data_IF_452699827732
#
_entry.id   IF_452699827732
#
_cell.length_a   1.000
_cell.length_b   1.000
_cell.length_c   1.000
_cell.angle_alpha   90.00
_cell.angle_beta   90.00
_cell.angle_gamma   90.00
#
_symmetry.space_group_name_H-M   'P 1'
#
loop_
_entity.id
_entity.type
_entity.pdbx_description
1 polymer ?
#
# COMPACT_ATOMS: atom_id res chain seq x y z
N UNK A 1 2.73 -36.43 -16.08
CA UNK A 1 1.71 -35.31 -16.56
C UNK A 1 2.99 -33.96 -16.17
N UNK A 2 3.19 -33.13 -17.55
CA UNK A 2 4.14 -32.30 -17.69
C UNK A 2 3.62 -30.85 -17.84
N UNK A 3 3.85 -30.03 -16.70
CA UNK A 3 2.96 -28.64 -17.29
C UNK A 3 3.71 -27.79 -18.44
N UNK A 4 3.19 -27.14 -19.04
CA UNK A 4 3.83 -26.28 -20.34
C UNK A 4 4.22 -25.01 -19.79
N UNK A 5 5.36 -24.50 -19.89
CA UNK A 5 6.44 -23.31 -19.64
C UNK A 5 5.80 -22.35 -20.69
N UNK A 6 5.26 -21.30 -20.59
CA UNK A 6 4.92 -20.55 -21.24
C UNK A 6 5.47 -19.54 -20.69
N UNK A 7 6.66 -19.04 -21.89
CA UNK A 7 7.84 -18.08 -21.86
C UNK A 7 6.69 -16.95 -22.57
N UNK A 8 7.08 -15.88 -21.80
CA UNK A 8 6.58 -14.61 -22.68
C UNK A 8 7.67 -13.83 -23.13
N UNK A 9 7.89 -13.16 -24.19
CA UNK A 9 9.26 -12.53 -24.91
C UNK A 9 8.86 -11.17 -24.05
N UNK A 10 10.52 -10.23 -23.32
CA UNK A 10 10.45 -9.37 -23.10
C UNK A 10 10.92 -8.46 -24.70
N UNK A 11 9.95 -7.70 -24.25
CA UNK A 11 10.17 -6.24 -26.07
C UNK A 11 11.11 -5.38 -25.66
N UNK A 12 12.26 -5.25 -26.05
CA UNK A 12 13.11 -3.92 -25.29
C UNK A 12 12.66 -3.00 -26.82
N UNK A 13 12.29 -1.65 -25.97
CA UNK A 13 11.84 -0.82 -27.26
C UNK A 13 12.79 0.35 -26.31
N UNK A 14 13.69 0.32 -27.35
CA UNK A 14 15.02 1.54 -27.43
C UNK A 14 13.93 2.68 -27.63
N UNK A 15 13.88 3.82 -26.96
CA UNK A 15 13.70 5.30 -27.20
C UNK A 15 14.77 6.09 -27.22
N UNK A 16 15.15 6.41 -28.67
CA UNK A 16 15.92 7.70 -28.97
C UNK A 16 15.50 8.84 -28.34
N UNK A 17 16.26 9.34 -26.90
CA UNK A 17 15.69 11.09 -26.54
C UNK A 17 16.68 11.75 -28.09
N UNK A 18 16.39 12.59 -29.00
CA UNK A 18 17.24 13.69 -29.44
C UNK A 18 17.06 15.11 -28.69
N UNK A 19 18.17 15.29 -28.07
CA UNK A 19 18.50 16.43 -27.70
C UNK A 19 18.57 18.16 -28.60
N UNK A 20 17.68 18.67 -28.37
CA UNK A 20 17.93 19.70 -29.14
C UNK A 20 18.41 21.19 -28.26
N UNK A 21 19.61 21.39 -28.61
CA UNK A 21 20.48 22.64 -27.70
C UNK A 21 19.82 23.64 -28.35
N UNK A 22 19.24 24.51 -27.55
CA UNK A 22 19.18 26.23 -28.51
C UNK A 22 19.82 27.33 -27.61
N UNK A 23 20.94 27.61 -28.40
CA UNK A 23 21.59 28.70 -27.95
C UNK A 23 21.11 30.04 -28.03
N UNK A 24 20.23 31.00 -27.11
CA UNK A 24 20.35 32.22 -27.62
C UNK A 24 20.63 32.92 -26.58
N UNK A 25 21.42 33.94 -27.12
CA UNK A 25 22.35 34.90 -26.16
C UNK A 25 22.05 36.13 -26.38
N UNK A 26 22.13 37.31 -25.52
CA UNK A 26 22.58 38.78 -25.58
C UNK A 26 21.21 39.59 -25.28
N UNK A 27 20.73 40.53 -24.62
CA UNK A 27 21.92 41.50 -23.53
C UNK A 27 21.71 42.66 -23.14
N UNK A 28 22.24 43.50 -21.95
CA UNK A 28 21.82 44.98 -21.64
C UNK A 28 20.96 44.74 -21.20
N UNK A 29 20.99 45.31 -19.54
CA UNK A 29 21.19 46.60 -19.05
C UNK A 29 19.92 47.37 -18.17
N UNK A 30 20.15 47.61 -16.86
CA UNK A 30 20.08 48.56 -16.31
C UNK A 30 18.47 48.75 -15.74
N UNK A 31 18.10 48.62 -14.39
CA UNK A 31 17.58 49.63 -13.05
C UNK A 31 16.43 49.01 -12.80
N UNK A 32 16.35 49.05 -11.36
CA UNK A 32 15.51 49.51 -10.30
C UNK A 32 14.85 48.68 -9.94
N UNK A 33 14.97 48.75 -8.17
CA UNK A 33 13.97 48.27 -6.80
C UNK A 33 12.52 47.84 -7.32
N UNK A 34 11.50 47.12 -6.91
CA UNK A 34 11.04 46.74 -6.16
C UNK A 34 10.65 45.27 -6.56
N UNK A 35 10.78 44.43 -4.71
CA UNK A 35 9.29 43.65 -4.38
C UNK A 35 8.78 42.62 -4.58
N UNK A 36 9.39 41.67 -3.36
CA UNK A 36 9.29 40.12 -3.57
C UNK A 36 8.08 39.17 -4.18
N UNK A 37 8.56 38.62 -5.59
CA UNK A 37 7.53 38.00 -5.58
C UNK A 37 8.23 36.58 -5.62
N UNK A 38 8.30 36.06 -4.57
CA UNK A 38 8.91 34.43 -3.99
C UNK A 38 7.84 33.94 -5.69
N UNK A 39 8.38 33.43 -6.61
CA UNK A 39 7.75 32.55 -7.40
C UNK A 39 8.80 31.01 -6.75
N UNK A 40 7.19 30.54 -6.77
CA UNK A 40 7.32 29.18 -6.29
C UNK A 40 7.90 28.05 -7.23
N UNK A 41 9.06 27.65 -7.34
CA UNK A 41 9.46 26.89 -8.63
C UNK A 41 8.55 25.54 -7.74
N UNK A 42 7.71 25.26 -8.64
CA UNK A 42 6.89 24.02 -8.28
C UNK A 42 7.81 22.80 -8.60
N UNK A 43 8.48 22.35 -7.91
CA UNK A 43 9.78 21.26 -7.99
C UNK A 43 8.68 20.27 -7.56
N UNK A 44 8.26 19.74 -9.02
CA UNK A 44 7.20 18.70 -9.21
C UNK A 44 8.48 16.87 -8.90
N UNK A 45 8.81 16.67 -7.70
CA UNK A 45 9.75 15.94 -7.37
C UNK A 45 8.76 14.76 -7.36
N UNK A 46 8.69 13.85 -7.98
CA UNK A 46 7.93 12.45 -8.07
C UNK A 46 8.27 12.24 -6.86
N UNK A 47 7.93 12.32 -5.33
CA UNK A 47 8.05 11.77 -4.34
C UNK A 47 7.45 10.50 -4.09
N UNK A 48 7.60 9.13 -4.18
CA UNK A 48 7.54 8.16 -3.94
C UNK A 48 6.57 8.51 -2.36
N UNK A 49 5.78 8.01 -1.88
CA UNK A 49 5.09 8.79 -0.42
C UNK A 49 5.99 7.16 0.28
N UNK A 50 6.20 7.83 1.70
CA UNK A 50 7.34 7.58 2.31
C UNK A 50 6.53 6.12 2.43
N UNK A 51 7.14 5.04 2.59
CA UNK A 51 6.61 3.65 3.19
C UNK A 51 6.67 4.08 4.65
N UNK A 52 5.26 3.68 5.03
CA UNK A 52 5.16 4.20 6.49
C UNK A 52 5.76 3.25 7.52
N UNK A 53 5.71 3.65 8.71
CA UNK A 53 6.58 3.01 9.46
C UNK A 53 5.69 1.51 10.10
N UNK A 54 6.65 0.47 10.19
CA UNK A 54 5.85 -0.82 11.10
C UNK A 54 5.05 -0.63 12.21
N UNK A 55 3.58 -1.26 12.21
CA UNK A 55 3.27 -1.39 13.38
C UNK A 55 2.41 -0.11 13.05
N UNK A 56 1.73 0.11 12.59
CA UNK A 56 1.28 1.55 12.45
C UNK A 56 -0.15 1.41 12.08
N UNK A 57 -1.32 2.25 12.98
CA UNK A 57 -3.13 1.89 11.92
C UNK A 57 -2.67 3.27 11.11
N UNK A 58 -3.01 2.94 9.66
CA UNK A 58 -2.89 3.92 8.67
C UNK A 58 -4.18 4.61 8.43
N UNK A 59 -4.13 5.83 7.82
CA UNK A 59 -5.62 6.48 7.17
C UNK A 59 -5.76 5.79 6.09
N UNK A 60 -7.40 5.62 6.02
CA UNK A 60 -8.16 4.67 4.89
C UNK A 60 -7.17 5.16 3.62
N UNK A 61 -6.90 6.40 3.43
CA UNK A 61 -6.00 6.56 2.10
C UNK A 61 -4.58 6.18 2.06
N UNK A 62 -3.87 6.53 3.33
CA UNK A 62 -2.47 5.71 3.06
C UNK A 62 -2.57 4.09 3.11
N UNK A 63 -3.72 3.48 3.80
CA UNK A 63 -3.81 2.17 3.95
C UNK A 63 -3.99 1.39 2.16
N UNK A 64 -4.76 1.98 1.84
CA UNK A 64 -5.16 2.12 0.02
C UNK A 64 -3.53 2.77 -0.78
N UNK A 65 -2.84 3.41 -1.06
CA UNK A 65 -2.19 3.65 -0.86
C UNK A 65 -0.80 2.75 -1.04
N UNK A 66 -0.68 2.24 0.47
CA UNK A 66 0.01 1.08 0.49
C UNK A 66 -0.34 -0.41 0.07
N UNK A 67 -1.61 -0.51 -0.15
CA UNK A 67 -1.82 -2.17 -0.50
C UNK A 67 -1.74 -1.88 -2.44
N UNK A 68 -2.07 -0.66 -3.35
CA UNK A 68 -1.72 -0.82 -4.39
C UNK A 68 -0.32 -0.74 -4.70
N UNK A 69 0.72 0.02 -3.62
CA UNK A 69 2.18 0.14 -3.95
C UNK A 69 2.95 -1.19 -4.08
N UNK A 70 2.28 -1.58 -3.25
CA UNK A 70 2.98 -3.58 -2.44
C UNK A 70 2.75 -4.26 -3.48
N UNK A 71 1.10 -4.38 -3.80
CA UNK A 71 0.37 -5.17 -4.14
C UNK A 71 0.32 -6.79 -4.03
N UNK A 72 1.75 -7.73 -4.57
CA UNK A 72 1.42 -9.12 -3.83
C UNK A 72 3.14 -9.27 -3.48
N UNK A 73 3.42 -8.11 -2.52
CA UNK A 73 4.30 -8.43 -1.68
C UNK A 73 3.75 -7.90 -0.80
N UNK A 74 2.57 -7.58 -0.42
CA UNK A 74 1.74 -7.49 1.08
C UNK A 74 0.95 -8.18 0.88
N UNK A 75 0.83 -9.32 1.87
CA UNK A 75 -0.64 -10.03 2.50
C UNK A 75 -1.56 -9.51 3.42
N UNK A 76 -2.56 -9.62 2.71
CA UNK A 76 -3.91 -8.50 3.12
C UNK A 76 -4.51 -9.72 4.21
N UNK A 77 -5.18 -9.40 5.17
CA UNK A 77 -5.40 -10.20 6.57
C UNK A 77 -6.72 -9.52 7.01
N UNK A 78 -7.61 -10.71 6.67
CA UNK A 78 -9.61 -10.41 7.56
C UNK A 78 -9.23 -11.32 9.04
N UNK A 79 -9.23 -10.21 9.84
CA UNK A 79 -9.51 -10.65 10.64
C UNK A 79 -11.08 -10.73 11.80
N UNK A 80 -11.64 -10.77 10.70
CA UNK A 80 -13.31 -11.13 11.27
C UNK A 80 -13.81 -12.81 11.11
N UNK A 81 -14.82 -12.94 11.14
CA UNK A 81 -15.47 -14.19 12.01
C UNK A 81 -15.89 -14.83 10.14
N UNK A 82 -15.53 -15.90 10.15
CA UNK A 82 -16.01 -16.46 8.25
C UNK A 82 -17.02 -16.43 7.88
N UNK A 83 -18.36 -15.93 8.85
CA UNK A 83 -19.37 -14.93 8.47
C UNK A 83 -19.76 -13.99 7.95
N UNK A 84 -18.22 -12.74 8.37
CA UNK A 84 -18.56 -11.85 7.53
C UNK A 84 -17.72 -11.76 6.93
N UNK A 85 -16.67 -12.68 7.02
CA UNK A 85 -15.87 -13.12 5.55
C UNK A 85 -16.65 -12.86 4.21
N UNK A 86 -17.53 -14.28 4.50
CA UNK A 86 -18.49 -14.87 3.15
C UNK A 86 -19.29 -13.20 2.87
N UNK A 87 -19.63 -12.85 3.82
CA UNK A 87 -20.49 -11.89 3.51
C UNK A 87 -19.83 -10.62 2.51
N UNK A 88 -18.69 -10.89 2.29
CA UNK A 88 -17.48 -10.26 1.02
C UNK A 88 -16.48 -9.94 2.27
N UNK A 89 -15.27 -9.70 1.37
CA UNK A 89 -14.16 -9.66 2.05
C UNK A 89 -13.56 -8.59 0.36
N UNK A 90 -12.18 -7.93 1.12
CA UNK A 90 -11.52 -7.46 0.00
C UNK A 90 -10.50 -8.90 -0.55
N UNK A 91 -10.22 -8.41 -1.78
CA UNK A 91 -9.94 -9.55 -2.78
C UNK A 91 -8.17 -10.26 -2.12
N UNK A 92 -8.23 -11.39 -2.59
CA UNK A 92 -6.67 -12.23 -1.67
C UNK A 92 -6.65 -11.94 -0.53
N UNK A 93 -7.47 -11.77 -0.05
CA UNK A 93 -7.75 -11.50 1.87
C UNK A 93 -7.47 -13.34 2.47
N UNK A 94 -6.68 -13.38 3.07
CA UNK A 94 -6.28 -14.12 4.17
C UNK A 94 -7.56 -14.22 5.54
N UNK A 95 -8.37 -15.01 5.59
CA UNK A 95 -8.95 -15.36 6.77
C UNK A 95 -8.33 -15.54 8.33
N UNK A 96 -8.21 -14.87 9.50
CA UNK A 96 -7.32 -15.80 10.50
C UNK A 96 -8.74 -14.73 11.51
N UNK A 97 -9.61 -15.69 11.79
CA UNK A 97 -10.99 -15.43 12.65
C UNK A 97 -9.89 -15.12 14.44
N UNK A 98 -10.01 -13.50 14.64
CA UNK A 98 -9.52 -12.87 15.94
C UNK A 98 -10.94 -13.38 17.27
N UNK A 99 -11.48 -14.38 16.71
CA UNK A 99 -12.44 -14.11 17.62
C UNK A 99 -12.37 -16.00 18.09
N UNK A 100 -11.90 -16.68 17.03
CA UNK A 100 -10.83 -18.27 16.98
C UNK A 100 -10.21 -18.61 18.75
N UNK A 101 -10.75 -19.02 19.19
CA UNK A 101 -9.48 -19.58 20.19
C UNK A 101 -8.16 -20.33 20.14
N UNK A 102 -8.35 -20.53 18.75
CA UNK A 102 -6.75 -21.06 17.91
C UNK A 102 -6.57 -19.77 17.30
N UNK A 103 -6.76 -18.39 17.41
CA UNK A 103 -5.89 -17.37 16.47
C UNK A 103 -4.57 -16.91 16.44
N UNK A 104 -4.53 -17.24 17.85
CA UNK A 104 -2.43 -17.08 18.22
C UNK A 104 -2.08 -18.48 17.40
N UNK A 105 -2.03 -19.26 17.73
CA UNK A 105 -1.87 -20.67 17.11
C UNK A 105 -2.18 -20.66 14.90
N UNK A 106 -2.70 -20.10 14.84
CA UNK A 106 -2.98 -19.58 13.07
C UNK A 106 -2.16 -18.43 12.84
N UNK A 107 -2.24 -17.65 13.57
CA UNK A 107 -0.70 -16.64 13.42
C UNK A 107 0.45 -17.09 13.47
N UNK A 108 1.04 -18.31 13.75
CA UNK A 108 2.26 -19.19 13.73
C UNK A 108 2.35 -19.61 12.75
N UNK A 109 1.07 -20.05 11.68
CA UNK A 109 1.69 -20.44 10.21
C UNK A 109 2.04 -19.53 9.25
N UNK A 110 1.82 -18.43 9.82
CA UNK A 110 2.01 -17.04 8.71
C UNK A 110 3.95 -17.07 9.04
N UNK A 111 3.92 -16.40 7.80
CA UNK A 111 5.58 -16.04 7.53
C UNK A 111 6.07 -14.74 8.55
N UNK A 112 6.91 -14.84 9.66
CA UNK A 112 6.68 -13.78 10.29
C UNK A 112 7.91 -12.77 9.91
N UNK A 113 8.55 -13.09 8.95
CA UNK A 113 9.60 -11.87 8.15
C UNK A 113 8.86 -11.38 7.11
N UNK A 114 7.42 -11.95 6.75
CA UNK A 114 6.28 -11.57 5.22
C UNK A 114 5.81 -9.91 6.02
N UNK A 115 5.40 -9.27 5.10
CA UNK A 115 4.31 -7.90 5.19
C UNK A 115 3.23 -8.09 5.27
N UNK A 116 2.51 -7.97 5.99
CA UNK A 116 0.71 -8.22 6.27
C UNK A 116 -0.13 -6.52 6.97
N UNK A 117 -1.25 -6.77 6.20
CA UNK A 117 -1.87 -5.52 6.00
C UNK A 117 -3.29 -6.28 6.81
N UNK A 118 -4.04 -5.65 8.28
CA UNK A 118 -4.78 -6.67 8.82
C UNK A 118 -6.28 -5.05 8.65
N UNK A 119 -7.62 -5.95 8.49
CA UNK A 119 -8.53 -5.24 8.73
C UNK A 119 -9.78 -5.80 9.40
N UNK A 120 -10.41 -5.24 9.89
CA UNK A 120 -11.49 -6.30 10.58
C UNK A 120 -12.77 -5.41 10.29
N UNK A 121 -14.30 -5.41 10.74
CA UNK A 121 -15.49 -4.81 10.63
C UNK A 121 -15.14 -3.36 10.78
N UNK A 122 -14.70 -2.72 11.80
CA UNK A 122 -14.73 -1.22 12.16
C UNK A 122 -12.81 -1.21 13.25
N UNK A 123 -12.50 -1.71 12.97
CA UNK A 123 -10.73 -1.23 13.48
C UNK A 123 -10.35 -1.90 14.43
N UNK A 124 -11.44 -2.22 15.64
CA UNK A 124 -10.84 -2.59 16.80
C UNK A 124 -10.42 -3.97 16.86
N UNK A 125 -11.10 -4.81 16.16
CA UNK A 125 -10.21 -6.06 16.21
C UNK A 125 -8.69 -6.17 15.59
N UNK A 126 -8.69 -5.68 13.98
CA UNK A 126 -7.50 -5.28 13.61
C UNK A 126 -6.83 -4.48 14.78
N UNK A 127 -6.78 -3.35 15.58
CA UNK A 127 -5.51 -2.71 16.03
C UNK A 127 -5.38 -3.96 17.13
N UNK A 128 -6.00 -4.19 17.85
CA UNK A 128 -5.60 -5.87 18.68
C UNK A 128 -5.17 -6.86 17.88
N UNK A 129 -5.55 -7.49 16.57
CA UNK A 129 -4.50 -8.46 16.24
C UNK A 129 -3.32 -7.58 15.26
N UNK A 130 -3.29 -6.35 15.18
CA UNK A 130 -1.91 -5.82 15.25
C UNK A 130 -0.52 -6.31 16.32
N UNK A 131 -1.13 -5.74 17.41
CA UNK A 131 -0.59 -5.66 18.41
C UNK A 131 -0.24 -7.32 18.86
N UNK A 132 -1.23 -8.28 18.67
CA UNK A 132 -0.86 -9.25 19.09
C UNK A 132 -0.05 -10.10 18.04
N UNK A 133 0.29 -9.88 16.58
CA UNK A 133 1.03 -10.10 15.47
C UNK A 133 2.35 -9.24 16.20
N UNK A 134 2.48 -8.72 16.59
CA UNK A 134 3.69 -7.95 17.13
C UNK A 134 4.47 -8.37 18.43
N UNK A 135 3.90 -9.00 18.99
CA UNK A 135 4.14 -9.79 20.33
C UNK A 135 3.90 -11.59 19.65
N UNK A 136 3.56 -11.41 18.89
CA UNK A 136 4.14 -13.00 18.33
C UNK A 136 5.54 -12.72 17.29
N UNK A 137 6.19 -11.27 16.84
CA UNK A 137 7.22 -11.55 16.50
C UNK A 137 7.55 -11.05 15.23
N UNK A 138 6.35 -10.80 14.49
CA UNK A 138 6.23 -10.21 12.91
C UNK A 138 6.83 -8.89 12.74
N UNK A 139 7.45 -8.66 11.44
CA UNK A 139 8.78 -7.79 11.99
C UNK A 139 7.76 -6.36 10.92
N UNK A 140 6.52 -6.60 10.11
CA UNK A 140 5.67 -5.52 9.37
C UNK A 140 4.26 -5.46 9.28
N UNK A 141 3.83 -5.24 9.91
CA UNK A 141 2.45 -5.09 10.08
C UNK A 141 1.68 -3.86 9.99
N UNK A 142 0.55 -3.44 9.32
CA UNK A 142 -0.18 -2.40 9.22
C UNK A 142 -1.51 -2.60 9.38
N UNK A 143 -2.33 -1.68 10.19
CA UNK A 143 -3.65 -1.75 10.66
C UNK A 143 -4.70 -0.53 9.60
N UNK A 144 -5.53 -1.46 8.54
CA UNK A 144 -5.97 -0.72 7.39
C UNK A 144 -7.66 -0.54 8.06
N UNK A 145 -8.24 -1.03 9.42
CA UNK A 145 -9.06 -0.22 9.97
C UNK A 145 -10.61 -1.07 9.69
N UNK A 146 -11.10 -0.55 9.30
CA UNK A 146 -12.60 -1.11 9.22
C UNK A 146 -13.11 -1.88 7.47
N UNK A 147 -13.21 -2.62 6.99
CA UNK A 147 -13.75 -3.03 6.00
C UNK A 147 -14.80 -1.83 5.13
N UNK A 148 -15.71 -1.34 5.50
CA UNK A 148 -16.96 -0.26 5.61
C UNK A 148 -16.14 1.16 4.58
N UNK A 149 -14.96 1.78 5.55
CA UNK A 149 -14.43 2.59 5.86
C UNK A 149 -13.71 2.67 3.95
N UNK A 150 -12.44 1.52 4.25
CA UNK A 150 -12.21 0.35 2.71
C UNK A 150 -13.16 1.09 1.52
N UNK A 151 -14.13 0.35 1.62
CA UNK A 151 -14.85 -0.59 0.34
C UNK A 151 -15.36 1.83 0.40
N UNK A 152 -15.79 2.45 0.59
CA UNK A 152 -16.10 3.72 0.87
C UNK A 152 -15.72 4.76 0.09
N UNK A 153 -14.00 4.14 0.39
CA UNK A 153 -12.92 4.84 -0.13
C UNK A 153 -13.21 4.21 -1.41
N UNK A 154 -13.30 3.00 -2.29
CA UNK A 154 -12.84 2.71 -3.61
C UNK A 154 -12.26 1.28 -3.49
N UNK A 155 -11.61 0.96 -2.20
CA UNK A 155 -11.58 -0.65 -2.25
C UNK A 155 -12.45 -1.73 -2.90
N UNK A 156 -12.53 -2.15 -3.65
CA UNK A 156 -13.28 -3.62 -3.66
C UNK A 156 -13.66 -4.61 -2.71
N UNK A 157 -14.85 -5.19 -3.14
CA UNK A 157 -15.03 -5.80 -2.10
C UNK A 157 -15.79 -6.81 -2.94
N UNK A 158 -15.37 -8.18 -2.72
CA UNK A 158 -15.69 -9.27 -3.13
C UNK A 158 -16.32 -10.61 -2.66
N UNK A 159 -17.25 -11.38 -2.85
CA UNK A 159 -18.36 -12.62 -1.88
C UNK A 159 -17.64 -13.73 -2.56
N UNK A 160 -17.10 -14.72 -1.68
CA UNK A 160 -16.91 -15.74 -1.55
C UNK A 160 -17.91 -17.25 -2.35
#
# INVERSE_FOLDING_TARGET
>A
MTRPQHSLPVRLALGTVAVTLVLSACGGDDGDRGDGATTAESDTSSESAPTPAPFSTLSTADGIALVEARGDSLTIVDVRTPAEYDSGHLPDAVLVDFEDPAFASNLEELDKDGAYAVYCRSGRRSALALEAMRQAGFTEVYDLGGIGVLQAAGMEVVTG
#
